data_IF_390801394387
#
_entry.id   IF_390801394387
#
_cell.length_a   1.000
_cell.length_b   1.000
_cell.length_c   1.000
_cell.angle_alpha   90.00
_cell.angle_beta   90.00
_cell.angle_gamma   90.00
#
_symmetry.space_group_name_H-M   'P 1'
#
loop_
_entity.id
_entity.type
_entity.pdbx_description
1 polymer ?
#
# COMPACT_ATOMS: atom_id res chain seq x y z
N UNK A 1 20.55 9.87 26.20
CA UNK A 1 19.99 9.12 25.40
C UNK A 1 18.12 8.59 25.64
N UNK A 2 17.82 8.71 26.72
CA UNK A 2 15.94 8.57 26.61
C UNK A 2 15.01 9.12 25.75
N UNK A 3 15.42 10.70 25.72
CA UNK A 3 14.72 11.55 24.33
C UNK A 3 15.21 10.83 23.38
N UNK A 4 16.47 10.62 22.77
CA UNK A 4 16.56 9.94 21.42
C UNK A 4 15.76 8.73 21.23
N UNK A 5 16.09 8.10 22.10
CA UNK A 5 15.00 6.50 21.59
C UNK A 5 13.84 6.58 21.61
N UNK A 6 13.09 7.77 22.81
CA UNK A 6 11.86 8.21 22.15
C UNK A 6 11.50 8.59 20.67
N UNK A 7 12.06 9.18 20.15
CA UNK A 7 11.98 9.93 18.98
C UNK A 7 12.29 8.68 18.06
N UNK A 8 13.55 8.27 17.86
CA UNK A 8 13.49 6.76 16.89
C UNK A 8 12.74 5.92 16.62
N UNK A 9 11.97 5.86 18.34
CA UNK A 9 10.70 4.86 18.31
C UNK A 9 9.55 5.71 17.49
N UNK A 10 9.34 6.98 17.92
CA UNK A 10 8.15 7.45 17.13
C UNK A 10 8.39 7.20 15.44
N UNK A 11 9.63 7.35 15.02
CA UNK A 11 9.61 7.48 13.76
C UNK A 11 9.47 5.97 12.82
N UNK A 12 10.09 5.02 13.67
CA UNK A 12 9.93 3.70 13.25
C UNK A 12 8.49 3.52 13.51
N UNK A 13 7.27 4.04 14.42
CA UNK A 13 6.13 3.70 14.74
C UNK A 13 5.60 4.11 13.41
N UNK A 14 5.56 5.02 12.89
CA UNK A 14 5.10 6.07 11.94
C UNK A 14 5.31 5.13 10.58
N UNK A 15 6.36 5.00 10.04
CA UNK A 15 6.99 3.84 9.05
C UNK A 15 6.29 2.59 9.13
N UNK A 16 6.40 1.97 10.33
CA UNK A 16 5.67 0.24 10.76
C UNK A 16 4.16 0.27 10.38
N UNK A 17 3.17 1.78 10.57
CA UNK A 17 1.90 1.64 10.50
C UNK A 17 1.40 2.08 8.80
N UNK A 18 2.39 2.72 8.50
CA UNK A 18 2.32 2.73 7.00
C UNK A 18 2.20 1.25 6.08
N UNK A 19 2.83 0.74 6.29
CA UNK A 19 3.17 -0.70 5.83
C UNK A 19 2.15 -1.60 6.26
N UNK A 20 1.22 -1.57 7.53
CA UNK A 20 0.77 -2.43 8.02
C UNK A 20 -0.72 -2.18 7.20
N UNK A 21 -0.82 -0.41 7.26
CA UNK A 21 -1.98 0.00 5.77
C UNK A 21 -1.93 -0.45 4.43
N UNK A 22 -0.75 -0.30 4.60
CA UNK A 22 -1.23 -1.10 2.82
C UNK A 22 -1.49 -2.85 2.77
N UNK A 23 -0.77 -3.34 4.04
CA UNK A 23 -1.49 -4.74 4.08
C UNK A 23 -2.94 -5.00 4.24
N UNK A 24 -3.68 -4.41 5.71
CA UNK A 24 -4.74 -4.40 5.46
C UNK A 24 -5.30 -4.03 4.06
N UNK A 25 -4.95 -2.94 3.42
CA UNK A 25 -5.40 -2.42 1.85
C UNK A 25 -5.74 -3.53 1.32
N UNK A 26 -4.80 -4.31 1.08
CA UNK A 26 -4.31 -5.51 0.09
C UNK A 26 -5.21 -6.66 0.38
N UNK A 27 -5.52 -7.03 2.11
CA UNK A 27 -6.59 -7.77 2.88
C UNK A 27 -7.54 -6.93 2.14
N UNK A 28 -8.18 -5.99 2.56
CA UNK A 28 -9.81 -5.53 2.53
C UNK A 28 -10.09 -6.02 0.29
N UNK A 29 -9.11 -5.98 0.04
CA UNK A 29 -9.17 -5.75 -1.62
C UNK A 29 -9.11 -7.07 -2.26
N UNK A 30 -8.53 -8.32 -1.15
CA UNK A 30 -9.16 -9.91 -1.70
C UNK A 30 -10.17 -10.23 -1.70
N UNK A 31 -10.91 -9.87 -1.12
CA UNK A 31 -12.31 -9.88 -0.55
C UNK A 31 -12.99 -9.52 -2.02
N UNK A 32 -12.80 -10.21 -3.42
CA UNK A 32 -13.33 -10.40 -4.40
C UNK A 32 -12.89 -11.93 -5.54
N UNK A 33 -13.54 -11.91 -6.06
CA UNK A 33 -13.64 -13.26 -6.70
C UNK A 33 -12.71 -12.95 -8.16
N UNK A 34 -12.55 -12.04 -8.66
CA UNK A 34 -11.19 -11.55 -9.31
C UNK A 34 -10.60 -10.77 -8.58
N UNK A 35 -8.95 -10.64 -8.59
CA UNK A 35 -8.21 -10.15 -7.81
C UNK A 35 -7.87 -8.58 -8.50
N UNK A 36 -7.63 -7.16 -8.24
CA UNK A 36 -7.34 -6.03 -9.30
C UNK A 36 -6.40 -6.69 -9.90
N UNK A 37 -5.26 -6.56 -9.23
CA UNK A 37 -4.05 -7.19 -9.67
C UNK A 37 -3.62 -8.16 -10.60
N UNK A 38 -4.52 -9.07 -11.06
CA UNK A 38 -3.93 -10.00 -12.11
C UNK A 38 -3.91 -9.49 -13.21
N UNK A 39 -5.03 -8.61 -14.00
CA UNK A 39 -5.10 -8.25 -14.79
C UNK A 39 -4.55 -6.51 -15.18
N UNK A 40 -4.76 -6.75 -16.67
CA UNK A 40 -4.11 -5.62 -17.73
C UNK A 40 -5.39 -5.25 -17.73
N UNK A 41 -6.81 -5.14 -18.02
CA UNK A 41 -8.04 -4.54 -18.11
C UNK A 41 -8.55 -3.52 -17.13
N UNK A 42 -7.68 -2.70 -16.46
CA UNK A 42 -8.13 -1.88 -15.71
C UNK A 42 -8.17 -0.24 -15.73
N UNK A 43 -8.80 0.80 -15.03
CA UNK A 43 -8.64 2.03 -16.00
C UNK A 43 -7.43 2.68 -15.20
N UNK A 44 -6.30 1.90 -14.41
CA UNK A 44 -5.18 2.87 -14.06
C UNK A 44 -3.96 2.40 -14.87
N UNK A 45 -3.72 0.91 -15.51
CA UNK A 45 -3.23 0.34 -16.61
C UNK A 45 -2.96 0.98 -17.96
N UNK A 46 -1.57 0.56 -18.45
CA UNK A 46 -1.17 1.73 -19.26
C UNK A 46 -0.86 0.44 -20.81
N UNK A 47 -0.80 0.95 -21.82
CA UNK A 47 -0.67 0.13 -22.61
C UNK A 47 0.92 -1.04 -22.70
N UNK A 48 1.78 -0.66 -21.78
CA UNK A 48 2.70 -1.71 -21.56
C UNK A 48 2.67 -2.70 -20.31
N UNK A 49 1.53 -2.76 -19.91
CA UNK A 49 0.86 -3.39 -18.95
C UNK A 49 0.72 -4.74 -19.84
N UNK A 50 1.33 -5.87 -19.36
CA UNK A 50 1.82 -7.22 -19.57
C UNK A 50 1.33 -8.31 -18.53
N UNK A 51 0.55 -9.40 -18.75
CA UNK A 51 0.17 -10.23 -18.17
C UNK A 51 1.20 -11.67 -18.22
N UNK A 52 2.09 -12.11 -17.35
CA UNK A 52 2.79 -13.21 -17.55
C UNK A 52 2.16 -14.47 -17.54
N UNK A 53 0.87 -14.63 -17.27
CA UNK A 53 -0.07 -15.38 -17.11
C UNK A 53 -0.97 -15.72 -18.10
N UNK A 54 -0.96 -14.57 -19.16
CA UNK A 54 -1.65 -14.86 -20.47
C UNK A 54 -1.07 -15.72 -22.10
N UNK A 55 -1.70 -16.58 -22.12
CA UNK A 55 -1.50 -17.38 -23.34
C UNK A 55 -1.62 -16.19 -24.63
N UNK A 56 -1.37 -15.05 -24.84
CA UNK A 56 -1.24 -14.16 -25.98
C UNK A 56 0.39 -14.80 -26.37
N UNK A 57 0.46 -14.48 -27.78
CA UNK A 57 1.87 -14.18 -28.33
C UNK A 57 2.37 -12.40 -27.53
N UNK A 58 2.92 -12.57 -26.39
CA UNK A 58 3.41 -11.25 -25.54
C UNK A 58 4.22 -10.98 -26.40
N UNK A 59 4.79 -9.76 -27.06
CA UNK A 59 6.28 -9.57 -26.96
C UNK A 59 7.11 -8.57 -26.01
N UNK A 60 7.82 -9.47 -24.96
CA UNK A 60 7.85 -8.81 -24.39
C UNK A 60 9.45 -7.77 -24.23
N UNK A 61 9.10 -6.09 -24.03
CA UNK A 61 9.56 -5.07 -24.21
C UNK A 61 10.89 -5.07 -22.90
N UNK A 62 11.66 -4.42 -22.87
CA UNK A 62 12.15 -3.55 -21.80
C UNK A 62 11.43 -2.86 -21.01
N UNK A 63 10.47 -2.09 -21.70
CA UNK A 63 9.50 -1.33 -21.07
C UNK A 63 8.13 -2.19 -20.57
N UNK A 64 8.21 -3.57 -20.52
CA UNK A 64 7.19 -4.31 -20.24
C UNK A 64 7.06 -3.75 -18.54
N UNK A 65 5.48 -3.53 -17.92
CA UNK A 65 5.12 -3.99 -16.37
C UNK A 65 4.16 -5.04 -16.07
N UNK A 66 4.19 -5.38 -14.85
CA UNK A 66 3.25 -6.34 -14.46
C UNK A 66 1.95 -5.81 -14.10
N UNK A 67 1.15 -6.17 -14.21
CA UNK A 67 -0.05 -5.67 -13.62
C UNK A 67 -0.52 -5.35 -11.69
N UNK A 68 0.30 -6.47 -11.52
CA UNK A 68 0.69 -5.79 -9.56
C UNK A 68 1.74 -4.81 -9.36
N UNK A 69 2.69 -4.31 -10.62
CA UNK A 69 3.39 -3.52 -10.24
C UNK A 69 2.42 -2.52 -10.90
N UNK A 70 1.90 -2.00 -11.59
CA UNK A 70 1.13 -1.18 -11.79
C UNK A 70 -0.24 -1.01 -11.29
N UNK A 71 -0.87 -1.74 -10.99
CA UNK A 71 -1.63 -1.86 -9.31
C UNK A 71 -0.83 -1.04 -8.21
N UNK A 72 -0.17 -1.55 -7.49
CA UNK A 72 0.98 -0.60 -6.41
C UNK A 72 1.01 0.50 -6.84
N UNK A 73 1.72 0.78 -8.25
CA UNK A 73 2.00 2.03 -8.09
C UNK A 73 1.57 3.46 -8.56
N UNK A 74 0.39 2.86 -9.46
CA UNK A 74 -0.54 3.90 -10.13
C UNK A 74 -1.53 3.97 -9.56
N UNK A 75 -2.26 2.68 -8.82
CA UNK A 75 -3.64 2.65 -8.20
C UNK A 75 -3.73 3.17 -6.80
N UNK A 76 -2.58 2.18 -6.25
CA UNK A 76 -2.54 1.97 -4.46
C UNK A 76 -1.81 3.43 -3.85
N UNK A 77 -0.32 3.57 -4.58
CA UNK A 77 0.20 4.72 -4.22
C UNK A 77 0.23 6.11 -4.87
N UNK A 78 -0.61 5.77 -5.89
CA UNK A 78 -0.52 7.12 -7.37
C UNK A 78 0.31 7.62 -7.29
N UNK A 79 1.86 7.33 -7.67
CA UNK A 79 3.44 7.54 -7.29
C UNK A 79 3.82 8.16 -8.66
N UNK A 80 3.37 7.94 -9.45
CA UNK A 80 2.73 8.46 -11.02
C UNK A 80 2.07 9.94 -11.45
N UNK A 81 1.63 10.26 -10.54
CA UNK A 81 1.24 11.88 -10.60
C UNK A 81 2.40 12.58 -9.33
N UNK A 82 3.31 12.30 -9.15
CA UNK A 82 3.99 12.89 -8.41
C UNK A 82 5.35 12.94 -9.17
N UNK A 83 6.15 14.40 -9.46
CA UNK A 83 7.25 14.70 -10.02
C UNK A 83 8.57 14.65 -9.27
N UNK A 84 8.61 14.08 -8.13
CA UNK A 84 10.10 14.12 -6.78
C UNK A 84 9.37 14.41 -5.30
N UNK A 85 10.02 14.43 -3.95
CA UNK A 85 9.69 14.75 -3.06
C UNK A 85 9.23 15.92 -2.99
N UNK A 86 9.58 17.38 -4.11
CA UNK A 86 9.06 18.29 -4.29
C UNK A 86 7.67 18.60 -4.47
N UNK A 87 7.05 17.84 -4.65
CA UNK A 87 5.27 17.84 -5.55
C UNK A 87 5.00 16.23 -5.01
N UNK A 88 4.41 16.41 -3.78
CA UNK A 88 4.12 15.16 -3.14
C UNK A 88 2.74 14.67 -3.74
N UNK A 89 1.86 15.36 -5.05
CA UNK A 89 0.65 15.62 -5.41
C UNK A 89 -0.65 15.36 -4.26
N UNK A 90 -1.80 14.77 -4.57
CA UNK A 90 -2.76 14.41 -3.24
C UNK A 90 -2.73 13.20 -2.77
N UNK A 91 -3.59 13.50 -1.25
CA UNK A 91 -3.45 12.40 -0.63
C UNK A 91 -4.45 11.50 -0.97
N UNK A 92 -4.00 10.18 -1.21
CA UNK A 92 -5.00 9.03 -1.59
C UNK A 92 -5.73 8.65 0.05
N UNK A 93 -6.73 9.06 -0.33
CA UNK A 93 -8.08 8.89 0.28
C UNK A 93 -8.20 7.71 1.10
N UNK A 94 -7.91 6.67 0.48
CA UNK A 94 -8.24 4.87 0.75
C UNK A 94 -6.98 4.62 1.63
N UNK A 95 -5.56 4.98 0.93
CA UNK A 95 -4.64 4.89 1.87
C UNK A 95 -5.11 5.69 3.64
N UNK A 96 -5.14 6.98 3.26
CA UNK A 96 -5.73 7.68 4.74
C UNK A 96 -6.37 6.94 5.33
N UNK A 97 -7.68 6.26 4.99
CA UNK A 97 -8.44 5.75 5.76
C UNK A 97 -7.90 4.24 6.48
N UNK A 98 -7.21 3.72 5.47
CA UNK A 98 -6.63 2.35 6.21
C UNK A 98 -5.67 2.92 7.45
N UNK A 99 -5.09 3.69 7.40
CA UNK A 99 -4.04 4.15 8.32
C UNK A 99 -5.14 4.67 9.71
N UNK A 100 -6.08 5.65 9.44
CA UNK A 100 -6.19 5.80 10.42
C UNK A 100 -7.21 4.63 11.27
N UNK A 101 -7.46 3.88 10.47
CA UNK A 101 -8.05 2.16 11.30
C UNK A 101 -7.08 1.33 12.09
N UNK A 102 -6.04 1.20 11.25
CA UNK A 102 -4.73 0.91 12.22
C UNK A 102 -4.32 1.93 13.15
N UNK A 103 -4.31 2.69 13.25
CA UNK A 103 -4.52 3.70 14.62
C UNK A 103 -5.07 3.38 15.55
N UNK A 104 -6.84 3.08 14.80
CA UNK A 104 -7.79 3.08 16.24
C UNK A 104 -7.31 1.66 17.04
N UNK A 105 -7.19 0.60 15.91
CA UNK A 105 -6.81 -0.40 16.41
C UNK A 105 -5.77 -0.97 17.57
N UNK A 106 -4.47 -0.07 16.82
CA UNK A 106 -3.07 0.19 17.81
C UNK A 106 -3.86 0.89 19.08
N UNK A 107 -4.80 1.61 19.13
CA UNK A 107 -4.66 2.52 20.23
C UNK A 107 -6.10 2.17 21.18
N UNK A 108 -6.86 1.43 20.74
CA UNK A 108 -7.93 0.20 21.21
C UNK A 108 -6.69 -0.93 22.20
N UNK A 109 -5.85 -1.55 21.89
CA UNK A 109 -4.97 -2.30 22.33
C UNK A 109 -4.20 -2.07 23.19
N UNK A 110 -3.74 -0.72 23.12
CA UNK A 110 -2.56 -0.30 24.26
C UNK A 110 -3.55 0.76 25.85
N UNK A 111 -4.85 1.08 24.84
CA UNK A 111 -6.03 1.54 25.81
C UNK A 111 -6.28 0.69 27.49
N UNK A 112 -6.32 -0.61 27.07
CA UNK A 112 -6.35 -1.20 28.64
C UNK A 112 -4.62 -1.58 29.22
N UNK A 113 -3.64 -1.28 28.59
CA UNK A 113 -2.32 -1.58 29.27
C UNK A 113 -1.52 -2.59 28.66
N UNK A 114 -0.83 -3.21 29.69
CA UNK A 114 0.05 -4.26 29.43
C UNK A 114 -0.91 -5.60 30.12
N UNK A 115 -1.92 -5.65 30.48
CA UNK A 115 -2.89 -6.11 31.17
C UNK A 115 -3.57 -7.13 30.17
N UNK A 116 -3.66 -6.34 28.93
CA UNK A 116 -4.25 -7.20 27.77
C UNK A 116 -3.55 -7.27 26.62
N UNK A 117 -2.25 -6.56 26.29
CA UNK A 117 -1.50 -6.67 25.19
C UNK A 117 -0.94 -8.11 25.12
N UNK A 118 -1.33 -9.21 26.57
CA UNK A 118 -0.50 -10.68 26.73
C UNK A 118 -1.66 -11.73 26.38
N UNK A 119 -2.72 -11.08 25.68
CA UNK A 119 -4.35 -12.25 25.44
C UNK A 119 -3.86 -12.48 23.87
#
# INVERSE_FOLDING_TARGET
IGYAICIIAFYIASYYNTIMAWALYYLISSFTDQLPWTSCKNSWNTGNCTNYFSEDNITWTLHSTSPAEEFYTRHVLQIHRSKGLQDLGGISWQLALCIMLIFTVIYFSIWKGVKTSGK
#
